data_IF_157203183920
#
_entry.id   IF_157203183920
#
_cell.length_a   1.000
_cell.length_b   1.000
_cell.length_c   1.000
_cell.angle_alpha   90.00
_cell.angle_beta   90.00
_cell.angle_gamma   90.00
#
_symmetry.space_group_name_H-M   'P 1'
#
loop_
_entity.id
_entity.type
_entity.pdbx_description
1 polymer ?
#
# COMPACT_ATOMS: atom_id res chain seq x y z
N UNK A 1 19.23 -24.92 41.01
CA UNK A 1 19.72 -25.35 39.67
C UNK A 1 18.62 -26.48 38.65
N UNK A 2 17.30 -25.35 38.52
CA UNK A 2 16.84 -26.27 37.60
C UNK A 2 16.76 -26.55 35.98
N UNK A 3 17.22 -27.86 35.10
CA UNK A 3 17.78 -28.13 34.21
C UNK A 3 16.90 -27.25 32.95
N UNK A 4 17.42 -26.89 31.83
CA UNK A 4 16.91 -25.98 31.07
C UNK A 4 16.06 -26.71 30.20
N UNK A 5 14.57 -26.62 30.72
CA UNK A 5 14.03 -27.66 29.45
C UNK A 5 13.95 -27.02 28.32
N UNK A 6 14.23 -27.99 26.76
CA UNK A 6 14.30 -26.93 26.14
C UNK A 6 13.35 -26.54 25.43
N UNK A 7 12.95 -25.88 24.46
CA UNK A 7 12.18 -24.87 24.05
C UNK A 7 10.66 -25.98 23.05
N UNK A 8 10.96 -26.74 22.62
CA UNK A 8 10.26 -27.84 22.18
C UNK A 8 9.21 -28.57 22.91
N UNK A 9 9.89 -28.99 24.79
CA UNK A 9 9.57 -29.49 25.40
C UNK A 9 8.37 -28.49 26.19
N UNK A 10 8.43 -27.02 26.27
CA UNK A 10 7.87 -26.18 26.80
C UNK A 10 6.07 -26.09 25.60
N UNK A 11 7.17 -25.98 24.66
CA UNK A 11 5.33 -26.02 23.84
C UNK A 11 4.51 -27.01 23.74
N UNK A 12 5.03 -28.34 24.15
CA UNK A 12 4.29 -28.98 23.90
C UNK A 12 3.54 -29.47 25.87
N UNK A 13 4.03 -28.87 26.88
CA UNK A 13 3.69 -28.91 27.99
C UNK A 13 2.62 -27.69 28.09
N UNK A 14 2.98 -26.58 27.40
CA UNK A 14 1.93 -25.33 27.14
C UNK A 14 0.78 -25.71 26.59
N UNK A 15 0.99 -26.95 25.35
CA UNK A 15 -0.55 -27.09 24.64
C UNK A 15 -1.11 -28.00 25.66
N UNK A 16 -0.93 -28.50 26.33
CA UNK A 16 -1.65 -29.62 27.70
C UNK A 16 -2.30 -28.43 28.66
N UNK A 17 -2.09 -27.48 28.93
CA UNK A 17 -2.30 -26.88 30.14
C UNK A 17 -3.54 -26.20 29.56
N UNK A 18 -3.73 -25.43 28.47
CA UNK A 18 -4.47 -24.36 27.93
C UNK A 18 -5.70 -25.07 27.03
N UNK A 19 -6.93 -25.04 28.26
CA UNK A 19 -8.47 -25.31 28.43
C UNK A 19 -8.88 -24.73 27.33
N UNK A 20 -8.48 -24.05 26.31
CA UNK A 20 -9.30 -23.51 25.18
C UNK A 20 -8.82 -23.06 23.66
N UNK A 21 -8.96 -23.85 22.48
CA UNK A 21 -8.77 -23.38 21.58
C UNK A 21 -8.50 -22.37 20.66
N UNK A 22 -9.17 -20.76 21.25
CA UNK A 22 -8.71 -19.63 21.26
C UNK A 22 -7.69 -19.30 21.72
N UNK A 23 -7.84 -19.63 23.01
CA UNK A 23 -5.98 -19.25 24.02
C UNK A 23 -5.06 -19.95 23.33
N UNK A 24 -5.22 -21.29 22.37
CA UNK A 24 -3.97 -22.10 21.54
C UNK A 24 -4.23 -20.89 20.11
N UNK A 25 -4.48 -20.69 19.10
CA UNK A 25 -4.68 -19.58 18.67
C UNK A 25 -4.02 -18.44 18.36
N UNK A 26 -4.41 -17.95 19.50
CA UNK A 26 -4.04 -16.50 19.98
C UNK A 26 -2.19 -16.42 20.68
N UNK A 27 -1.90 -18.13 20.91
CA UNK A 27 -0.37 -17.76 21.48
C UNK A 27 0.38 -18.04 20.48
N UNK A 28 -0.27 -19.16 19.67
CA UNK A 28 0.39 -19.52 17.82
C UNK A 28 0.36 -18.29 17.04
N UNK A 29 -0.31 -17.58 16.98
CA UNK A 29 -0.24 -16.18 16.35
C UNK A 29 0.87 -15.64 17.13
N UNK A 30 0.67 -15.10 18.52
CA UNK A 30 1.82 -14.21 19.22
C UNK A 30 3.47 -14.91 18.97
N UNK A 31 3.86 -16.05 18.89
CA UNK A 31 5.05 -16.81 18.62
C UNK A 31 4.89 -16.84 17.06
N UNK A 32 4.35 -17.29 16.45
CA UNK A 32 4.69 -16.65 14.67
C UNK A 32 4.80 -15.18 14.34
N UNK A 33 4.16 -13.80 15.34
CA UNK A 33 4.37 -12.60 15.37
C UNK A 33 5.52 -11.98 15.62
N UNK A 34 6.48 -12.86 17.05
CA UNK A 34 7.42 -12.60 17.65
C UNK A 34 8.92 -13.26 16.60
N UNK A 35 8.16 -14.66 16.05
CA UNK A 35 9.69 -15.30 15.05
C UNK A 35 9.74 -14.23 13.67
N UNK A 36 8.76 -13.75 13.34
CA UNK A 36 8.74 -12.64 12.46
C UNK A 36 9.25 -11.43 12.71
N UNK A 37 9.07 -10.81 13.72
CA UNK A 37 9.71 -9.43 14.13
C UNK A 37 11.08 -9.95 14.93
N UNK A 38 11.45 -11.02 14.99
CA UNK A 38 12.75 -11.28 15.24
C UNK A 38 13.61 -11.22 13.96
N UNK A 39 13.16 -11.80 13.07
CA UNK A 39 13.25 -12.14 11.35
C UNK A 39 13.48 -10.90 10.65
N UNK A 40 12.59 -10.07 10.87
CA UNK A 40 12.25 -8.60 10.10
C UNK A 40 11.84 -7.24 11.06
N UNK A 41 12.01 -7.38 12.13
CA UNK A 41 11.71 -6.19 13.15
C UNK A 41 13.57 -5.77 13.15
N UNK A 42 12.74 -4.67 14.10
CA UNK A 42 14.43 -3.69 14.94
C UNK A 42 15.63 -4.75 15.16
N UNK A 43 15.84 -5.82 15.63
CA UNK A 43 16.51 -6.89 15.66
C UNK A 43 17.23 -7.49 14.56
N UNK A 44 16.45 -7.48 13.43
CA UNK A 44 17.13 -8.29 12.03
C UNK A 44 18.54 -7.69 11.51
N UNK A 45 19.49 -8.75 11.19
CA UNK A 45 20.68 -8.32 10.89
C UNK A 45 20.72 -7.50 9.28
N UNK A 46 20.09 -6.22 9.44
CA UNK A 46 20.16 -5.74 8.06
C UNK A 46 21.29 -5.25 7.64
N UNK A 47 22.41 -4.91 8.10
CA UNK A 47 23.88 -4.45 7.99
C UNK A 47 24.23 -4.99 6.44
N UNK A 48 24.50 -4.28 5.99
CA UNK A 48 25.31 -4.68 4.99
C UNK A 48 26.32 -6.03 4.50
N UNK A 49 26.16 -7.14 3.44
CA UNK A 49 27.13 -8.18 3.51
C UNK A 49 26.70 -9.31 4.58
N UNK A 50 25.55 -8.83 5.60
CA UNK A 50 24.67 -9.96 6.44
C UNK A 50 24.20 -11.06 5.46
N UNK A 51 24.30 -10.68 4.28
CA UNK A 51 23.14 -11.95 3.69
C UNK A 51 21.49 -11.58 3.54
N UNK A 52 21.55 -10.68 4.62
CA UNK A 52 19.48 -10.30 5.15
C UNK A 52 18.66 -10.03 3.66
N UNK A 53 19.37 -8.85 2.98
CA UNK A 53 19.21 -7.98 2.35
C UNK A 53 18.42 -8.93 1.49
N UNK A 54 19.49 -9.88 0.33
CA UNK A 54 19.90 -10.66 -0.86
C UNK A 54 18.65 -11.86 0.11
N UNK A 55 18.24 -12.51 1.24
CA UNK A 55 17.46 -13.37 1.28
C UNK A 55 15.94 -12.36 0.98
N UNK A 56 15.50 -11.17 1.82
CA UNK A 56 14.41 -10.48 0.80
C UNK A 56 13.91 -10.38 -0.18
N UNK A 57 15.10 -10.03 -0.83
CA UNK A 57 14.69 -9.96 -2.44
C UNK A 57 14.84 -10.94 -3.26
N UNK A 58 15.20 -12.26 -2.60
CA UNK A 58 15.03 -13.19 -2.87
C UNK A 58 13.82 -14.21 -2.99
N UNK A 59 13.17 -14.09 -1.75
CA UNK A 59 12.00 -14.43 -1.59
C UNK A 59 10.92 -13.29 -1.85
N UNK A 60 11.06 -12.31 -2.05
CA UNK A 60 10.24 -11.44 -3.25
C UNK A 60 10.15 -11.35 -4.22
N UNK A 61 11.18 -11.93 -4.64
CA UNK A 61 11.31 -12.37 -6.53
C UNK A 61 10.36 -13.29 -6.83
N UNK A 62 10.87 -14.61 -5.57
CA UNK A 62 10.26 -15.72 -5.70
C UNK A 62 8.72 -15.56 -6.12
N UNK A 63 7.88 -14.68 -4.82
CA UNK A 63 6.60 -14.84 -5.09
C UNK A 63 6.23 -13.70 -6.09
N UNK A 64 6.94 -13.18 -6.77
CA UNK A 64 6.43 -11.87 -7.73
C UNK A 64 6.71 -13.54 -9.27
N UNK A 65 7.28 -14.09 -9.12
CA UNK A 65 7.83 -15.51 -10.16
C UNK A 65 6.38 -16.11 -10.10
N UNK A 66 6.53 -16.75 -9.11
CA UNK A 66 5.06 -17.46 -8.80
C UNK A 66 3.63 -17.14 -9.15
N UNK A 67 3.53 -15.41 -8.70
CA UNK A 67 1.88 -15.38 -8.78
C UNK A 67 1.93 -14.97 -10.37
N UNK A 68 3.14 -14.27 -11.03
CA UNK A 68 2.91 -14.09 -12.14
C UNK A 68 2.87 -15.29 -13.21
N UNK A 69 3.29 -16.49 -12.99
CA UNK A 69 3.15 -18.15 -13.60
C UNK A 69 1.84 -18.11 -13.50
N UNK A 70 1.26 -18.05 -12.07
CA UNK A 70 -0.29 -18.26 -11.73
C UNK A 70 -1.33 -17.62 -12.19
N UNK A 71 -0.59 -16.30 -12.79
CA UNK A 71 -1.87 -15.22 -13.68
C UNK A 71 -1.83 -15.57 -14.97
N UNK A 72 -0.61 -16.69 -15.48
CA UNK A 72 -0.52 -16.59 -16.60
C UNK A 72 -1.56 -17.90 -16.97
N UNK A 73 -1.41 -19.16 -15.86
CA UNK A 73 -2.57 -20.51 -15.82
C UNK A 73 -3.66 -20.30 -15.47
N UNK A 74 -3.94 -18.91 -14.59
CA UNK A 74 -5.33 -18.95 -14.67
C UNK A 74 -6.05 -17.53 -15.09
N UNK A 75 -5.57 -17.28 -16.16
CA UNK A 75 -6.07 -15.52 -16.76
C UNK A 75 -7.25 -14.95 -16.20
N UNK A 76 -8.49 -16.27 -16.80
CA UNK A 76 -10.04 -15.55 -16.55
C UNK A 76 -10.24 -15.33 -14.72
N UNK A 77 -9.30 -15.66 -13.95
CA UNK A 77 -9.52 -15.43 -12.59
C UNK A 77 -8.70 -14.36 -12.10
N UNK A 78 -7.85 -14.80 -12.79
CA UNK A 78 -6.37 -13.80 -11.26
C UNK A 78 -5.66 -12.28 -12.67
N UNK A 79 -5.99 -12.64 -13.50
CA UNK A 79 -5.43 -11.35 -14.79
C UNK A 79 -6.82 -10.16 -15.14
N UNK A 80 -6.59 -8.73 -15.17
CA UNK A 80 -7.04 -7.90 -15.50
C UNK A 80 -7.71 -7.93 -16.64
N UNK A 81 -9.18 -8.10 -17.55
CA UNK A 81 -9.41 -8.00 -18.40
C UNK A 81 -8.85 -7.00 -19.25
N UNK A 82 -9.08 -5.75 -18.97
CA UNK A 82 -9.08 -4.04 -18.90
C UNK A 82 -7.27 -4.31 -19.47
N UNK A 83 -6.71 -4.73 -19.06
CA UNK A 83 -5.16 -4.35 -18.77
C UNK A 83 -4.43 -5.63 -19.53
N UNK A 84 -4.92 -6.91 -19.29
CA UNK A 84 -4.59 -7.98 -20.37
C UNK A 84 -4.08 -7.91 -21.93
N UNK A 85 -4.75 -6.84 -22.57
CA UNK A 85 -4.64 -6.55 -23.73
C UNK A 85 -3.36 -5.77 -23.97
N UNK A 86 -3.24 -4.76 -23.70
CA UNK A 86 -1.81 -3.95 -23.57
C UNK A 86 -0.61 -4.08 -23.03
N UNK A 87 -1.00 -5.27 -22.62
CA UNK A 87 0.89 -6.04 -21.90
C UNK A 87 1.83 -6.63 -23.37
N UNK A 88 2.67 -5.92 -23.34
CA UNK A 88 3.67 -6.41 -23.95
C UNK A 88 4.34 -7.61 -23.78
N UNK A 89 3.45 -9.10 -23.96
CA UNK A 89 3.68 -10.01 -23.30
C UNK A 89 5.41 -10.76 -23.53
N UNK A 90 5.84 -10.41 -24.58
CA UNK A 90 7.17 -10.68 -24.83
C UNK A 90 8.37 -9.73 -23.45
N UNK A 91 7.69 -8.69 -23.31
CA UNK A 91 8.30 -8.15 -21.79
C UNK A 91 8.15 -9.03 -20.51
N UNK A 92 6.66 -8.83 -20.62
CA UNK A 92 6.75 -9.71 -19.29
C UNK A 92 6.67 -10.93 -18.76
N UNK A 93 6.94 -12.08 -20.00
CA UNK A 93 7.70 -12.99 -20.13
C UNK A 93 9.07 -12.99 -19.75
N UNK A 94 10.04 -12.11 -20.20
CA UNK A 94 11.19 -11.05 -19.69
C UNK A 94 11.77 -10.91 -18.21
N UNK A 95 10.63 -10.31 -17.73
CA UNK A 95 10.43 -10.05 -16.40
C UNK A 95 10.44 -11.17 -15.40
N UNK A 96 9.15 -12.23 -15.75
CA UNK A 96 9.42 -13.63 -15.20
C UNK A 96 10.52 -14.28 -15.04
N UNK A 97 11.02 -14.21 -16.28
CA UNK A 97 12.49 -14.81 -16.32
C UNK A 97 13.61 -14.04 -15.39
N UNK A 98 13.44 -13.05 -15.56
CA UNK A 98 14.44 -11.97 -14.17
C UNK A 98 14.19 -12.14 -13.46
N UNK A 99 13.01 -11.77 -12.67
CA UNK A 99 12.51 -12.55 -11.36
C UNK A 99 12.73 -14.03 -10.91
N UNK A 100 13.14 -14.60 -11.27
CA UNK A 100 12.83 -15.76 -11.01
C UNK A 100 14.60 -15.92 -11.27
N UNK A 101 15.30 -15.89 -12.09
CA UNK A 101 16.70 -15.80 -12.19
C UNK A 101 17.63 -14.48 -10.56
N UNK A 102 16.65 -13.39 -10.49
CA UNK A 102 17.18 -13.04 -9.23
C UNK A 102 16.85 -13.93 -8.02
N UNK A 103 15.73 -14.60 -7.98
CA UNK A 103 15.43 -15.07 -6.79
C UNK A 103 16.47 -16.37 -6.61
N UNK A 104 17.16 -16.44 -7.87
CA UNK A 104 17.99 -17.77 -7.16
C UNK A 104 19.00 -17.13 -7.05
N UNK A 105 19.84 -16.49 -7.51
CA UNK A 105 21.04 -15.33 -7.44
C UNK A 105 21.33 -15.00 -6.22
N UNK A 106 20.08 -14.15 -5.48
CA UNK A 106 19.55 -13.65 -4.54
C UNK A 106 19.60 -14.34 -3.39
N UNK A 107 19.32 -15.89 -3.67
CA UNK A 107 18.94 -16.99 -2.86
C UNK A 107 20.34 -17.42 -1.92
N UNK A 108 21.23 -17.74 -3.10
CA UNK A 108 22.59 -18.42 -3.27
C UNK A 108 23.42 -17.26 -2.60
N UNK A 109 23.38 -16.17 -2.80
CA UNK A 109 24.20 -15.00 -1.95
C UNK A 109 23.87 -15.11 -0.41
N UNK A 110 22.35 -15.23 -0.28
CA UNK A 110 21.78 -14.86 0.85
C UNK A 110 22.68 -16.34 1.87
N UNK A 111 22.15 -17.47 1.03
CA UNK A 111 22.40 -18.83 1.36
C UNK A 111 23.69 -19.02 1.91
N UNK A 112 25.08 -18.51 1.35
CA UNK A 112 26.37 -18.15 1.42
C UNK A 112 26.89 -17.25 2.73
N UNK A 113 25.68 -16.35 2.92
CA UNK A 113 26.77 -15.22 3.85
C UNK A 113 25.72 -15.43 5.39
N UNK A 114 24.60 -16.17 5.05
CA UNK A 114 24.04 -16.05 6.64
C UNK A 114 23.88 -17.39 7.32
N UNK A 115 23.91 -17.20 8.59
CA UNK A 115 23.69 -18.75 9.16
C UNK A 115 22.31 -19.31 9.17
N UNK A 116 21.62 -18.16 9.61
CA UNK A 116 19.92 -18.56 9.29
C UNK A 116 18.89 -18.53 7.72
N UNK A 117 19.56 -19.84 6.70
CA UNK A 117 19.18 -19.93 5.43
C UNK A 117 17.50 -19.79 5.03
N UNK A 118 16.71 -19.68 5.77
CA UNK A 118 15.40 -19.65 5.43
C UNK A 118 14.87 -18.60 4.74
N UNK A 119 15.11 -17.54 4.51
CA UNK A 119 14.93 -16.64 3.94
C UNK A 119 15.30 -16.69 1.70
N UNK A 120 16.43 -17.34 2.07
CA UNK A 120 17.30 -17.28 0.79
C UNK A 120 16.51 -18.96 0.02
N UNK A 121 16.79 -19.54 1.05
CA UNK A 121 15.92 -21.07 0.61
C UNK A 121 14.19 -20.83 0.26
N UNK A 122 13.70 -20.05 0.96
CA UNK A 122 12.18 -20.16 0.96
C UNK A 122 12.48 -19.29 -0.95
N UNK A 123 12.69 -18.25 -0.94
CA UNK A 123 13.20 -17.16 -2.56
C UNK A 123 13.55 -18.49 -3.40
N UNK A 124 14.41 -19.16 -3.42
CA UNK A 124 14.58 -20.26 -4.16
C UNK A 124 13.73 -20.89 -4.35
N UNK A 125 13.39 -21.86 -3.58
CA UNK A 125 11.78 -22.43 -3.69
C UNK A 125 10.60 -22.24 -4.71
N UNK A 126 10.15 -21.13 -3.95
CA UNK A 126 9.39 -20.61 -4.58
C UNK A 126 9.78 -19.87 -6.36
N UNK A 127 11.28 -19.70 -6.56
CA UNK A 127 11.04 -19.60 -7.84
C UNK A 127 11.02 -20.94 -8.52
N UNK A 128 11.90 -21.93 -8.39
CA UNK A 128 11.97 -23.66 -8.37
C UNK A 128 10.38 -23.91 -8.74
N UNK A 129 10.01 -23.54 -7.47
CA UNK A 129 7.85 -23.87 -8.32
C UNK A 129 7.63 -23.46 -9.52
N UNK A 130 7.87 -21.95 -9.54
CA UNK A 130 7.04 -21.18 -10.28
C UNK A 130 7.70 -21.62 -11.92
N UNK A 131 9.09 -22.34 -12.14
CA UNK A 131 10.29 -22.81 -12.77
C UNK A 131 9.21 -24.21 -13.11
N UNK A 132 9.15 -24.53 -12.30
CA UNK A 132 8.70 -26.41 -12.49
C UNK A 132 7.17 -25.90 -13.63
N UNK A 133 6.47 -25.24 -12.81
CA UNK A 133 4.85 -24.96 -13.36
C UNK A 133 5.23 -24.22 -14.66
N UNK A 134 6.18 -24.34 -15.39
CA UNK A 134 6.22 -23.60 -16.77
C UNK A 134 6.62 -22.54 -16.79
N UNK A 135 7.07 -21.59 -15.69
CA UNK A 135 7.83 -20.30 -15.79
C UNK A 135 7.24 -19.50 -17.13
N UNK A 136 7.93 -18.39 -17.66
CA UNK A 136 8.06 -17.41 -18.91
C UNK A 136 7.42 -18.67 -20.02
N UNK A 137 7.43 -19.39 -20.00
CA UNK A 137 7.17 -20.46 -21.60
C UNK A 137 6.05 -20.51 -21.20
N UNK A 138 4.88 -20.97 -20.17
CA UNK A 138 3.65 -21.39 -20.10
C UNK A 138 2.77 -20.51 -21.20
N UNK A 139 1.72 -21.57 -21.79
CA UNK A 139 1.23 -20.79 -23.09
C UNK A 139 -0.23 -19.59 -22.92
N UNK A 140 -0.30 -19.14 -23.87
CA UNK A 140 -1.43 -17.77 -23.74
C UNK A 140 -2.51 -18.44 -24.13
N UNK A 141 -3.61 -18.50 -22.86
CA UNK A 141 -5.04 -18.72 -23.52
C UNK A 141 -5.46 -17.62 -24.17
N UNK A 142 -6.41 -17.18 -24.92
CA UNK A 142 -6.92 -16.18 -25.08
C UNK A 142 -8.47 -16.47 -25.68
N UNK A 143 -9.40 -16.02 -25.36
CA UNK A 143 -9.15 -14.34 -25.23
C UNK A 143 -10.23 -14.08 -23.05
N UNK A 144 -9.57 -13.09 -22.97
CA UNK A 144 -10.55 -13.11 -21.35
C UNK A 144 -11.64 -12.93 -21.81
N UNK A 145 -13.21 -13.31 -20.51
CA UNK A 145 -13.94 -13.02 -20.77
C UNK A 145 -14.05 -11.31 -19.69
N UNK A 146 -15.11 -10.53 -20.17
CA UNK A 146 -15.52 -9.62 -19.22
C UNK A 146 -16.23 -9.92 -18.15
N UNK A 147 -15.72 -10.61 -17.12
CA UNK A 147 -16.20 -11.12 -16.18
C UNK A 147 -14.94 -10.80 -14.70
N UNK A 148 -15.75 -10.62 -13.37
CA UNK A 148 -14.80 -10.60 -12.13
C UNK A 148 -13.59 -11.16 -11.94
N UNK A 149 -12.40 -10.55 -12.09
CA UNK A 149 -11.03 -11.05 -11.67
C UNK A 149 -10.86 -10.39 -10.45
N UNK A 150 -9.44 -11.04 -10.11
CA UNK A 150 -9.10 -10.47 -9.04
C UNK A 150 -7.82 -9.37 -9.48
N UNK A 151 -7.39 -9.54 -11.10
CA UNK A 151 -6.28 -8.60 -10.92
C UNK A 151 -5.06 -8.44 -10.66
N UNK A 152 -4.69 -10.02 -9.92
CA UNK A 152 -3.41 -10.71 -9.20
C UNK A 152 -1.95 -9.48 -10.01
N UNK A 153 -2.51 -9.94 -11.59
CA UNK A 153 -1.28 -9.38 -12.52
C UNK A 153 -0.98 -7.99 -12.30
N UNK A 154 -1.82 -6.94 -12.21
CA UNK A 154 -2.06 -5.65 -11.83
C UNK A 154 -1.04 -5.26 -10.52
N UNK A 155 -1.83 -6.20 -9.43
CA UNK A 155 -0.89 -6.16 -7.95
C UNK A 155 0.47 -6.51 -8.07
N UNK A 156 0.88 -7.56 -8.97
CA UNK A 156 2.07 -7.82 -9.25
C UNK A 156 2.71 -6.78 -9.17
N UNK A 157 2.30 -5.97 -10.92
CA UNK A 157 3.15 -5.07 -11.05
C UNK A 157 3.40 -3.78 -10.56
N UNK A 158 2.19 -3.20 -9.27
CA UNK A 158 2.49 -2.45 -8.62
C UNK A 158 3.13 -2.15 -7.94
N UNK A 159 2.87 -3.59 -7.07
CA UNK A 159 3.84 -3.75 -5.92
C UNK A 159 5.36 -3.53 -6.20
N UNK A 160 5.66 -4.61 -7.65
CA UNK A 160 7.30 -4.44 -8.04
C UNK A 160 7.58 -3.11 -8.72
N UNK A 161 6.90 -2.06 -9.44
CA UNK A 161 7.06 -0.62 -9.05
C UNK A 161 6.97 0.02 -8.30
N UNK A 162 6.11 -0.25 -7.03
CA UNK A 162 6.02 0.70 -6.07
C UNK A 162 7.05 0.52 -5.02
N UNK A 163 8.19 -0.99 -5.00
CA UNK A 163 9.04 -1.28 -4.10
C UNK A 163 10.24 -1.01 -4.77
N UNK A 164 10.22 -0.92 -6.27
CA UNK A 164 11.41 -0.29 -7.50
C UNK A 164 11.71 1.32 -6.81
N UNK A 165 10.84 2.03 -6.95
CA UNK A 165 10.76 3.19 -6.92
C UNK A 165 10.94 3.75 -5.55
N UNK A 166 10.25 3.32 -4.37
CA UNK A 166 10.45 3.61 -3.62
C UNK A 166 11.20 3.47 -2.06
N UNK A 167 11.49 2.15 -2.27
CA UNK A 167 12.27 1.48 -1.14
C UNK A 167 13.75 1.67 -1.45
N UNK A 168 14.08 2.34 -2.52
CA UNK A 168 15.51 2.96 -2.63
C UNK A 168 15.97 4.01 -2.24
N UNK A 169 14.42 4.95 -2.60
CA UNK A 169 14.55 6.86 -1.93
C UNK A 169 14.43 6.10 -0.42
N UNK A 170 14.18 5.43 0.19
CA UNK A 170 13.27 5.41 1.75
C UNK A 170 15.06 5.11 2.36
N UNK A 171 15.62 4.25 1.63
CA UNK A 171 16.69 3.69 2.18
C UNK A 171 18.34 4.77 2.26
N UNK A 172 18.48 5.42 0.59
CA UNK A 172 18.96 6.28 0.83
C UNK A 172 19.30 7.40 1.09
N UNK A 173 17.95 8.13 1.30
CA UNK A 173 17.49 9.32 1.34
C UNK A 173 16.57 9.70 2.80
N UNK A 174 16.39 8.82 3.71
CA UNK A 174 15.41 8.60 4.33
C UNK A 174 15.21 9.71 5.62
N UNK A 175 13.88 10.42 5.74
CA UNK A 175 13.97 11.59 6.49
C UNK A 175 13.74 11.08 8.18
N UNK A 176 13.60 9.91 8.62
CA UNK A 176 14.49 9.40 9.97
C UNK A 176 15.33 8.25 9.82
N UNK A 177 16.25 8.28 9.46
CA UNK A 177 17.68 7.37 9.56
C UNK A 177 17.06 6.11 10.68
N UNK A 178 17.04 6.30 11.53
CA UNK A 178 16.34 5.62 12.81
C UNK A 178 15.43 4.97 12.62
N UNK A 179 14.56 4.93 11.85
CA UNK A 179 13.35 3.87 11.28
C UNK A 179 13.49 2.59 10.74
N UNK A 180 13.52 1.83 11.41
CA UNK A 180 14.42 0.06 10.62
C UNK A 180 12.78 -0.01 9.36
N UNK A 181 13.52 -0.45 7.95
CA UNK A 181 13.08 -0.36 7.25
C UNK A 181 11.23 -1.80 7.36
N UNK A 182 11.61 -2.11 7.94
CA UNK A 182 10.57 -3.24 8.73
C UNK A 182 10.10 -2.70 10.01
N UNK A 183 9.57 -1.43 10.22
CA UNK A 183 9.25 -0.72 11.11
C UNK A 183 8.12 -1.47 11.88
N UNK A 184 7.36 -1.48 13.35
CA UNK A 184 6.81 -1.80 14.13
C UNK A 184 5.47 -1.53 13.37
N UNK A 185 4.86 -2.95 13.38
CA UNK A 185 3.86 -2.81 12.60
C UNK A 185 3.58 -3.03 11.07
N UNK A 186 5.18 -3.04 10.68
CA UNK A 186 4.85 -2.99 8.93
C UNK A 186 4.19 -4.51 8.41
N UNK A 187 3.91 -5.47 9.04
CA UNK A 187 2.96 -6.63 8.43
C UNK A 187 1.72 -6.36 8.65
N UNK A 188 1.10 -5.79 9.53
CA UNK A 188 0.12 -5.04 9.47
C UNK A 188 -0.11 -4.08 7.97
N UNK A 189 0.32 -3.37 7.81
CA UNK A 189 0.83 -2.61 6.72
C UNK A 189 0.69 -3.29 5.45
N UNK A 190 1.57 -4.45 5.31
CA UNK A 190 1.48 -5.30 4.47
C UNK A 190 -0.01 -5.87 3.85
N UNK A 191 -0.44 -6.55 5.35
CA UNK A 191 -2.31 -7.27 4.88
C UNK A 191 -2.51 -6.17 4.18
N UNK A 192 -3.09 -4.55 4.90
CA UNK A 192 -3.47 -3.17 4.12
C UNK A 192 -3.11 -2.95 2.70
N UNK A 193 -2.08 -3.14 1.79
CA UNK A 193 -1.40 -2.98 0.84
C UNK A 193 -2.31 -4.45 0.44
N UNK A 194 -2.40 -5.75 0.77
CA UNK A 194 -3.19 -6.67 -0.10
C UNK A 194 -4.29 -6.49 -0.15
N UNK A 195 -4.97 -6.08 1.36
CA UNK A 195 -6.04 -5.41 0.94
C UNK A 195 -7.08 -4.50 0.22
N UNK A 196 -6.37 -3.37 0.17
CA UNK A 196 -6.68 -2.43 -0.83
C UNK A 196 -6.63 -2.48 -1.89
N UNK A 197 -4.78 -3.35 -2.83
CA UNK A 197 -4.77 -3.04 -3.68
C UNK A 197 -5.10 -4.36 -4.61
N UNK A 198 -5.13 -5.70 -3.81
CA UNK A 198 -5.59 -6.93 -4.90
C UNK A 198 -7.32 -6.36 -4.89
N UNK A 199 -8.23 -6.45 -4.11
CA UNK A 199 -9.67 -6.42 -4.99
C UNK A 199 -10.45 -4.79 -5.62
N UNK A 200 -8.99 -3.91 -5.87
CA UNK A 200 -9.29 -2.93 -6.52
C UNK A 200 -9.75 -3.00 -7.75
N UNK A 201 -10.17 -4.29 -8.47
CA UNK A 201 -11.52 -4.35 -9.58
C UNK A 201 -12.88 -4.42 -8.83
N UNK A 202 -13.06 -4.49 -7.89
CA UNK A 202 -14.05 -4.81 -7.01
C UNK A 202 -14.43 -3.69 -6.80
N UNK A 203 -13.48 -2.98 -6.06
CA UNK A 203 -13.77 -1.65 -5.62
C UNK A 203 -14.33 -0.90 -6.61
N UNK A 204 -13.59 -0.69 -7.61
CA UNK A 204 -13.77 0.26 -8.72
C UNK A 204 -15.33 -0.14 -9.16
N UNK A 205 -15.60 -1.49 -9.56
CA UNK A 205 -16.78 -1.55 -10.14
C UNK A 205 -17.49 -1.23 -8.98
N UNK A 206 -17.33 -1.24 -7.76
CA UNK A 206 -18.64 -0.64 -6.94
C UNK A 206 -18.74 1.05 -6.86
N UNK A 207 -17.40 1.81 -7.46
CA UNK A 207 -17.28 3.03 -7.65
C UNK A 207 -18.01 3.78 -8.91
N UNK A 208 -17.49 2.78 -9.92
CA UNK A 208 -17.63 3.05 -11.17
C UNK A 208 -19.29 3.09 -11.84
N UNK A 209 -19.97 1.92 -11.45
CA UNK A 209 -21.26 1.81 -11.87
C UNK A 209 -22.22 2.79 -11.04
N UNK A 210 -21.87 3.82 -10.06
CA UNK A 210 -22.86 4.42 -10.02
C UNK A 210 -22.88 5.89 -10.19
N UNK A 211 -21.61 6.13 -10.26
CA UNK A 211 -20.68 7.43 -11.02
C UNK A 211 -21.03 7.22 -12.97
N UNK A 212 -21.10 6.33 -13.54
CA UNK A 212 -21.52 5.67 -14.70
C UNK A 212 -23.23 6.45 -15.00
N UNK A 213 -23.82 5.69 -13.94
CA UNK A 213 -25.06 6.20 -13.89
C UNK A 213 -25.21 7.84 -13.53
N UNK A 214 -24.88 8.03 -12.95
CA UNK A 214 -25.01 10.08 -12.55
C UNK A 214 -24.51 10.37 -13.78
N UNK A 215 -23.31 10.15 -14.23
CA UNK A 215 -23.00 10.85 -15.68
C UNK A 215 -24.01 10.62 -16.63
N UNK A 216 -24.36 9.42 -16.89
CA UNK A 216 -25.11 8.86 -18.00
C UNK A 216 -27.02 10.06 -17.62
N UNK A 217 -26.94 10.55 -16.53
CA UNK A 217 -28.44 10.83 -16.36
C UNK A 217 -28.27 12.13 -16.14
N UNK A 218 -26.99 12.73 -15.71
CA UNK A 218 -26.94 14.22 -15.91
C UNK A 218 -25.60 14.44 -16.63
N UNK A 219 -25.10 14.14 -17.85
CA UNK A 219 -24.27 14.40 -18.93
C UNK A 219 -24.72 16.18 -19.14
N UNK A 220 -23.02 16.59 -19.26
CA UNK A 220 -22.93 17.95 -19.79
C UNK A 220 -21.82 17.86 -20.49
N UNK A 221 -22.28 17.68 -21.85
CA UNK A 221 -21.40 17.29 -23.30
C UNK A 221 -20.13 18.65 -23.24
N UNK A 222 -21.31 19.94 -23.09
CA UNK A 222 -20.65 21.32 -23.68
C UNK A 222 -19.64 21.17 -22.72
N UNK A 223 -19.45 20.78 -21.32
CA UNK A 223 -18.56 20.99 -20.64
C UNK A 223 -16.90 19.92 -20.99
N UNK A 224 -17.48 18.59 -21.23
CA UNK A 224 -16.51 17.85 -22.06
C UNK A 224 -15.68 18.18 -23.07
N UNK A 225 -16.79 18.38 -24.55
CA UNK A 225 -15.79 19.50 -25.11
C UNK A 225 -15.09 20.65 -25.05
N UNK A 226 -15.64 21.35 -23.58
CA UNK A 226 -14.77 22.59 -23.62
C UNK A 226 -13.30 22.24 -22.78
N UNK A 227 -13.43 21.05 -21.94
CA UNK A 227 -12.22 21.26 -21.62
C UNK A 227 -11.44 20.09 -21.92
N UNK A 228 -11.74 19.43 -23.29
CA UNK A 228 -11.13 18.47 -24.23
C UNK A 228 -10.74 19.20 -25.01
N UNK A 229 -10.85 20.54 -25.67
CA UNK A 229 -10.25 21.10 -26.24
C UNK A 229 -9.58 21.88 -25.85
N UNK A 230 -8.73 22.26 -24.77
CA UNK A 230 -8.13 22.44 -24.08
C UNK A 230 -6.15 21.57 -24.22
N UNK A 231 -5.12 22.63 -24.31
CA UNK A 231 -4.11 21.69 -24.16
C UNK A 231 -4.14 20.24 -23.15
N UNK A 232 -3.78 19.55 -23.25
CA UNK A 232 -3.18 18.28 -23.19
C UNK A 232 -2.58 18.60 -21.09
N UNK A 233 -1.30 19.34 -21.25
CA UNK A 233 -1.14 19.33 -19.80
C UNK A 233 -2.11 20.66 -19.00
N UNK A 234 -3.18 21.30 -19.51
CA UNK A 234 -3.84 22.44 -18.87
C UNK A 234 -5.18 21.20 -18.64
N UNK A 235 -5.73 20.67 -19.55
CA UNK A 235 -6.71 18.79 -19.29
C UNK A 235 -6.16 18.30 -17.72
N UNK A 236 -4.84 17.93 -17.78
CA UNK A 236 -4.31 17.08 -16.89
C UNK A 236 -4.08 18.51 -15.78
N UNK A 237 -3.47 19.20 -15.03
CA UNK A 237 -3.72 20.42 -14.49
C UNK A 237 -4.86 20.49 -13.75
N UNK A 238 -5.93 20.54 -14.77
CA UNK A 238 -7.20 21.05 -14.31
C UNK A 238 -8.03 19.67 -13.58
N UNK A 239 -7.84 18.29 -14.28
CA UNK A 239 -8.19 16.96 -13.07
C UNK A 239 -7.35 16.82 -11.87
N UNK A 240 -6.21 16.83 -11.89
CA UNK A 240 -5.93 17.38 -10.67
C UNK A 240 -6.30 18.03 -10.02
N UNK A 241 -6.61 19.36 -10.23
CA UNK A 241 -7.25 20.24 -9.16
C UNK A 241 -8.33 20.23 -8.67
N UNK A 242 -9.42 19.72 -9.78
CA UNK A 242 -10.67 18.99 -9.61
C UNK A 242 -10.37 17.71 -8.42
N UNK A 243 -9.49 16.78 -8.45
CA UNK A 243 -9.65 15.71 -7.69
C UNK A 243 -9.09 16.19 -6.06
N UNK A 244 -8.41 17.32 -6.19
CA UNK A 244 -7.70 17.51 -4.82
C UNK A 244 -8.10 18.49 -4.09
N UNK A 245 -9.88 19.29 -5.14
CA UNK A 245 -10.06 19.88 -4.14
C UNK A 245 -11.39 18.86 -3.49
N UNK A 246 -12.13 18.39 -4.54
CA UNK A 246 -13.03 16.83 -4.05
C UNK A 246 -12.09 15.98 -2.83
N UNK A 247 -11.16 15.69 -2.81
CA UNK A 247 -10.62 15.18 -1.59
C UNK A 247 -10.27 15.73 -0.59
N UNK A 248 -9.84 17.04 -0.74
CA UNK A 248 -9.93 18.03 0.68
C UNK A 248 -11.44 18.06 0.93
N UNK A 249 -12.24 18.23 0.46
CA UNK A 249 -13.56 18.90 1.09
C UNK A 249 -13.56 17.26 1.95
N UNK A 250 -13.92 15.59 1.09
CA UNK A 250 -13.97 14.78 1.80
C UNK A 250 -13.49 14.42 2.63
N UNK A 251 -11.99 14.67 2.89
CA UNK A 251 -10.70 14.37 3.91
C UNK A 251 -11.38 14.85 5.11
N UNK A 252 -11.20 16.69 4.69
CA UNK A 252 -11.72 17.24 5.85
C UNK A 252 -13.38 16.86 6.66
N UNK A 253 -14.22 16.13 5.96
CA UNK A 253 -15.10 15.62 6.43
C UNK A 253 -14.84 14.48 7.25
N UNK A 254 -14.07 13.82 6.78
CA UNK A 254 -13.80 12.61 7.90
C UNK A 254 -12.83 12.61 8.98
N UNK A 255 -12.44 13.90 9.05
CA UNK A 255 -11.88 14.72 10.37
C UNK A 255 -13.06 15.35 11.18
N UNK A 256 -13.93 16.42 10.77
CA UNK A 256 -15.09 16.58 11.07
C UNK A 256 -16.03 15.87 11.56
N UNK A 257 -16.47 14.70 11.22
CA UNK A 257 -17.26 14.10 11.47
C UNK A 257 -17.29 13.27 12.66
N UNK A 258 -17.54 12.68 13.80
CA UNK A 258 -17.10 11.96 14.37
C UNK A 258 -17.52 10.31 13.70
N UNK A 259 -18.50 10.10 13.06
CA UNK A 259 -18.82 8.51 12.59
C UNK A 259 -17.49 8.31 11.37
N UNK A 260 -17.52 9.42 10.56
CA UNK A 260 -16.31 9.48 9.56
C UNK A 260 -14.80 9.25 10.07
N UNK A 261 -14.54 9.94 11.00
CA UNK A 261 -13.49 9.75 11.63
C UNK A 261 -12.96 8.46 11.93
N UNK A 262 -13.83 7.65 12.58
CA UNK A 262 -14.18 5.97 13.02
C UNK A 262 -13.39 5.44 11.91
N UNK A 263 -13.47 5.50 10.89
CA UNK A 263 -12.72 5.06 9.00
C UNK A 263 -11.66 5.76 8.86
N UNK A 264 -11.42 6.72 8.80
CA UNK A 264 -10.12 7.27 8.71
C UNK A 264 -9.09 6.98 9.88
N UNK A 265 -9.59 7.31 10.86
CA UNK A 265 -8.45 7.35 12.30
C UNK A 265 -7.44 6.10 12.49
N UNK A 266 -8.43 4.76 10.78
CA UNK A 266 -7.36 3.70 11.03
C UNK A 266 -6.09 4.43 10.04
N UNK A 267 -6.12 4.86 8.84
CA UNK A 267 -5.08 5.15 8.21
C UNK A 267 -4.52 6.39 9.34
N UNK A 268 -4.90 7.30 10.44
CA UNK A 268 -3.93 7.56 11.20
C UNK A 268 -3.24 6.73 12.26
N UNK A 269 -3.37 5.66 12.51
CA UNK A 269 -2.67 4.56 13.42
C UNK A 269 -1.83 4.18 13.39
N UNK A 270 -1.50 4.58 12.41
CA UNK A 270 0.49 4.25 12.32
C UNK A 270 1.14 5.03 13.25
N UNK A 271 2.62 4.24 13.73
CA UNK A 271 3.08 4.94 14.70
C UNK A 271 4.76 5.23 13.89
N UNK A 272 4.98 5.23 12.99
CA UNK A 272 5.79 6.04 11.93
C UNK A 272 5.49 5.81 10.48
N UNK A 273 5.77 6.52 9.31
CA UNK A 273 5.09 6.61 7.89
C UNK A 273 6.56 5.63 6.94
N UNK A 274 6.17 5.02 5.89
CA UNK A 274 6.67 4.64 4.96
C UNK A 274 5.72 4.72 3.81
N UNK A 275 6.39 4.00 2.79
CA UNK A 275 5.44 4.14 1.53
C UNK A 275 4.27 2.96 1.45
N UNK A 276 4.85 2.05 2.21
CA UNK A 276 3.67 0.70 3.23
C UNK A 276 1.91 1.79 3.53
N UNK A 277 3.04 2.46 4.83
CA UNK A 277 1.71 2.74 5.67
C UNK A 277 0.77 3.33 4.86
N UNK A 278 0.69 4.12 3.60
CA UNK A 278 0.27 4.83 3.06
C UNK A 278 -1.19 3.67 2.54
N UNK A 279 -0.86 3.08 2.63
CA UNK A 279 -2.24 1.75 2.04
C UNK A 279 -3.07 1.56 3.39
N UNK A 280 -2.74 1.91 4.80
CA UNK A 280 -3.32 1.58 5.60
C UNK A 280 -4.74 2.47 5.49
N UNK A 281 -5.69 2.19 5.04
CA UNK A 281 -7.02 2.62 4.98
C UNK A 281 -8.25 1.44 5.46
N UNK A 282 -9.56 2.01 6.29
CA UNK A 282 -10.74 1.25 5.87
C UNK A 282 -11.44 1.22 4.52
N UNK A 283 -11.67 -0.08 4.26
CA UNK A 283 -12.39 -0.38 2.36
C UNK A 283 -13.89 1.14 2.89
N UNK A 284 -14.25 1.50 3.55
CA UNK A 284 -15.35 2.35 3.71
C UNK A 284 -14.75 3.54 2.99
N UNK A 285 -13.74 4.12 4.07
CA UNK A 285 -13.05 5.56 3.70
C UNK A 285 -12.59 5.45 2.55
N UNK A 286 -11.64 3.88 1.32
CA UNK A 286 -11.46 4.12 0.09
C UNK A 286 -12.54 4.50 -0.66
N UNK A 287 -13.53 3.68 -0.45
CA UNK A 287 -14.57 3.90 -1.56
C UNK A 287 -15.32 4.90 -1.19
N UNK A 288 -15.32 5.42 -0.10
CA UNK A 288 -16.01 7.25 -0.30
C UNK A 288 -15.50 8.16 -0.81
N UNK A 289 -13.78 8.25 -0.72
CA UNK A 289 -12.96 8.98 -0.63
C UNK A 289 -12.85 8.96 -2.63
N UNK A 290 -12.43 7.70 -2.95
CA UNK A 290 -12.46 7.10 -4.56
C UNK A 290 -13.65 7.81 -5.12
N UNK A 291 -14.74 7.50 -4.44
CA UNK A 291 -16.28 8.29 -5.09
C UNK A 291 -16.66 9.80 -5.22
N UNK A 292 -16.04 10.27 -3.82
CA UNK A 292 -15.94 11.88 -4.38
C UNK A 292 -15.11 12.30 -5.36
N UNK A 293 -13.89 11.36 -5.87
CA UNK A 293 -12.47 12.21 -6.32
C UNK A 293 -13.54 12.19 -7.97
N UNK A 294 -13.60 10.64 -8.30
CA UNK A 294 -13.94 9.68 -9.36
C UNK A 294 -15.54 11.01 -9.77
N UNK A 295 -16.57 10.89 -9.43
CA UNK A 295 -17.86 11.67 -9.88
C UNK A 295 -17.45 12.59 -10.49
N UNK A 296 -17.03 13.79 -9.87
CA UNK A 296 -16.96 14.84 -10.52
C UNK A 296 -16.28 15.26 -11.83
N UNK A 297 -15.10 14.31 -11.71
CA UNK A 297 -14.63 13.92 -13.20
C UNK A 297 -14.86 13.56 -14.21
N UNK A 298 -15.56 12.29 -13.69
CA UNK A 298 -16.35 11.66 -14.94
C UNK A 298 -17.57 12.75 -15.68
N UNK A 299 -17.78 13.55 -14.90
CA UNK A 299 -18.54 14.81 -15.48
C UNK A 299 -17.82 15.95 -16.54
N UNK A 300 -16.50 16.03 -16.21
CA UNK A 300 -15.43 17.20 -16.86
C UNK A 300 -15.30 16.51 -18.02
N UNK A 301 -13.88 15.45 -17.66
CA UNK A 301 -12.74 14.89 -18.05
C UNK A 301 -13.13 13.29 -18.95
N UNK A 302 -12.31 13.23 -20.04
CA UNK A 302 -11.77 11.86 -21.07
C UNK A 302 -11.60 10.53 -20.09
N UNK A 303 -11.91 9.77 -20.52
CA UNK A 303 -11.48 8.52 -19.73
C UNK A 303 -9.85 8.34 -19.55
N UNK A 304 -9.35 8.87 -21.01
CA UNK A 304 -7.72 8.89 -20.80
C UNK A 304 -7.41 9.31 -19.65
N UNK A 305 -7.64 10.73 -19.49
CA UNK A 305 -7.39 11.75 -18.40
C UNK A 305 -7.33 11.24 -17.14
N UNK A 306 -8.86 10.61 -17.01
CA UNK A 306 -8.86 9.84 -15.76
C UNK A 306 -8.14 8.86 -15.27
N UNK A 307 -7.52 8.01 -16.53
CA UNK A 307 -6.52 7.00 -16.18
C UNK A 307 -5.28 7.81 -15.46
N UNK A 308 -4.80 8.97 -16.33
CA UNK A 308 -3.56 9.81 -15.90
C UNK A 308 -3.59 9.94 -15.23
N UNK A 309 -4.82 10.50 -14.63
CA UNK A 309 -4.96 11.30 -12.98
C UNK A 309 -4.85 9.86 -11.93
N UNK A 310 -5.31 8.68 -12.10
CA UNK A 310 -5.43 7.81 -11.10
C UNK A 310 -3.96 7.28 -11.21
N UNK A 311 -2.86 6.83 -12.28
CA UNK A 311 -2.11 6.78 -12.04
C UNK A 311 -0.79 7.49 -11.54
N UNK A 312 -1.00 9.28 -11.75
CA UNK A 312 -0.22 10.09 -11.23
C UNK A 312 -0.60 9.77 -9.75
N UNK A 313 -2.01 10.21 -9.16
CA UNK A 313 -2.43 10.05 -7.86
C UNK A 313 -1.93 8.86 -6.49
N UNK A 314 -1.98 7.53 -7.44
CA UNK A 314 -1.15 6.21 -6.84
C UNK A 314 0.51 6.70 -6.55
N UNK A 315 1.06 7.15 -7.83
CA UNK A 315 2.26 7.30 -7.58
C UNK A 315 2.65 8.71 -6.18
N UNK A 316 1.96 9.42 -6.69
CA UNK A 316 2.13 10.95 -5.58
C UNK A 316 1.48 10.71 -4.08
N UNK A 317 0.44 9.80 -4.01
CA UNK A 317 -0.14 9.42 -2.32
C UNK A 317 0.87 8.44 -2.06
N UNK A 318 1.62 7.92 -2.59
CA UNK A 318 2.60 6.58 -1.98
C UNK A 318 3.64 7.48 -1.49
N UNK A 319 4.31 8.54 -2.49
CA UNK A 319 5.03 9.01 -2.22
C UNK A 319 5.13 10.03 -1.01
N UNK A 320 3.96 10.96 -0.98
CA UNK A 320 3.85 11.69 0.27
C UNK A 320 3.77 11.26 1.51
N UNK A 321 3.41 9.61 1.60
CA UNK A 321 3.66 8.68 2.97
C UNK A 321 5.25 8.32 3.20
N UNK A 322 6.35 8.06 2.05
CA UNK A 322 7.50 7.62 2.38
C UNK A 322 7.97 8.29 3.08
N UNK A 323 9.30 7.80 3.89
CA UNK A 323 10.27 8.35 4.85
C UNK A 323 11.29 8.86 3.55
N UNK A 324 10.83 9.63 2.79
CA UNK A 324 12.14 9.87 2.12
C UNK A 324 12.18 11.53 2.68
N UNK A 325 13.10 12.20 3.03
CA UNK A 325 13.96 13.20 3.12
C UNK A 325 14.22 15.00 2.46
N UNK A 326 14.71 14.34 1.30
CA UNK A 326 14.69 15.86 0.46
C UNK A 326 13.78 16.18 0.00
N UNK A 327 13.76 17.54 -0.65
CA UNK A 327 12.79 18.34 -0.79
C UNK A 327 13.36 19.29 -1.81
N UNK A 328 12.01 20.03 -2.60
CA UNK A 328 12.67 20.99 -3.59
C UNK A 328 12.08 22.38 -3.02
N UNK A 329 12.82 23.01 -2.74
CA UNK A 329 12.45 24.24 -2.19
C UNK A 329 11.36 25.32 -2.28
N UNK A 330 11.71 25.18 -3.79
CA UNK A 330 11.12 26.23 -4.76
C UNK A 330 10.03 25.69 -5.09
N UNK A 331 9.34 24.33 -5.32
CA UNK A 331 8.54 23.79 -5.89
C UNK A 331 7.45 23.02 -4.26
N UNK A 332 7.36 23.40 -3.13
CA UNK A 332 7.13 23.10 -1.83
C UNK A 332 5.71 23.80 -2.11
N UNK A 333 5.88 24.84 -2.37
CA UNK A 333 4.65 26.04 -2.48
C UNK A 333 3.52 25.09 -3.26
N UNK A 334 3.67 25.07 -4.20
CA UNK A 334 2.99 24.24 -5.21
C UNK A 334 2.45 23.18 -5.82
N UNK A 335 3.34 22.25 -4.87
CA UNK A 335 3.29 20.36 -5.18
C UNK A 335 3.78 19.81 -3.15
N UNK A 336 2.70 18.95 -2.79
CA UNK A 336 3.06 18.48 -1.59
C UNK A 336 3.96 17.36 -1.54
N UNK A 337 4.66 17.28 -0.99
CA UNK A 337 6.32 16.49 -0.52
C UNK A 337 6.07 15.43 0.83
N UNK A 338 6.43 14.69 0.84
CA UNK A 338 5.99 13.71 2.40
C UNK A 338 6.41 14.77 3.57
N UNK A 339 6.93 15.50 3.74
CA UNK A 339 7.23 16.36 5.13
C UNK A 339 5.63 16.93 5.19
N UNK A 340 5.28 17.57 3.94
CA UNK A 340 3.95 17.96 4.64
C UNK A 340 2.46 17.01 4.91
N UNK A 341 2.73 16.29 4.18
CA UNK A 341 1.65 15.06 4.76
C UNK A 341 1.86 14.45 5.98
N UNK A 342 3.38 14.62 6.48
CA UNK A 342 4.08 13.91 7.92
C UNK A 342 3.02 14.63 8.58
N UNK A 343 3.21 16.04 8.58
CA UNK A 343 2.32 17.26 9.86
C UNK A 343 1.06 16.89 9.87
N UNK A 344 0.40 16.21 8.73
CA UNK A 344 -0.60 15.84 8.50
C UNK A 344 -0.64 14.51 9.84
N UNK A 345 -0.24 13.47 9.55
CA UNK A 345 -0.18 12.26 10.48
C UNK A 345 0.20 12.57 11.65
N UNK A 346 0.57 13.59 11.97
CA UNK A 346 1.13 13.53 13.67
C UNK A 346 0.03 13.71 14.51
N UNK A 347 0.79 13.33 15.69
CA UNK A 347 -0.34 13.75 17.33
C UNK A 347 -0.09 14.68 17.82
N UNK A 348 0.96 15.52 17.48
CA UNK A 348 1.46 16.98 17.80
C UNK A 348 -0.21 17.90 17.76
N UNK A 349 -0.36 18.48 18.98
CA UNK A 349 -1.21 19.55 18.88
C UNK A 349 -1.93 20.21 17.86
N UNK A 350 -0.47 21.18 17.41
CA UNK A 350 -0.60 22.38 16.21
C UNK A 350 -0.87 21.86 15.03
N UNK A 351 -0.73 20.53 14.95
CA UNK A 351 -1.27 20.31 13.18
C UNK A 351 -2.29 19.02 13.61
N UNK A 352 -2.59 18.88 14.37
CA UNK A 352 -4.51 18.34 14.42
C UNK A 352 -4.77 19.17 13.64
N UNK A 353 -6.08 17.94 12.63
CA UNK A 353 -6.92 18.73 11.50
C UNK A 353 -6.06 19.92 10.63
N UNK A 354 -5.30 19.58 10.78
CA UNK A 354 -4.08 20.35 9.21
C UNK A 354 -3.71 19.62 8.19
N UNK A 355 -3.96 20.26 7.14
CA UNK A 355 -3.33 19.78 5.85
C UNK A 355 -4.00 18.80 5.08
N UNK A 356 -4.88 18.66 4.43
CA UNK A 356 -5.90 18.23 4.51
C UNK A 356 -5.97 17.87 2.47
N UNK A 357 -5.36 18.91 1.89
CA UNK A 357 -4.73 18.91 0.48
C UNK A 357 -3.92 17.69 0.08
N UNK A 358 -3.87 16.66 -0.86
CA UNK A 358 -2.94 15.65 -1.42
C UNK A 358 -2.17 16.42 -2.43
N UNK A 359 -2.40 16.88 -3.22
CA UNK A 359 -1.97 17.11 -4.42
C UNK A 359 -1.29 19.04 -3.98
N UNK A 360 -1.99 20.00 -3.84
CA UNK A 360 -1.54 21.43 -3.97
C UNK A 360 -1.64 21.66 -2.51
N UNK A 361 -0.97 22.15 -1.71
CA UNK A 361 -0.64 22.75 -0.26
C UNK A 361 -1.39 23.96 -0.07
N UNK A 362 -1.00 24.94 -1.27
CA UNK A 362 -2.36 26.41 -1.00
C UNK A 362 -3.44 25.93 -1.00
N UNK A 363 -4.30 24.99 -1.76
CA UNK A 363 -5.58 24.67 -0.98
C UNK A 363 -5.55 24.75 0.62
N UNK A 364 -5.36 24.11 1.09
CA UNK A 364 -5.11 24.01 2.75
C UNK A 364 -5.19 25.82 3.42
N UNK A 365 -3.82 26.42 2.51
CA UNK A 365 -4.03 28.20 2.51
C UNK A 365 -5.46 29.16 2.50
N UNK A 366 -6.13 27.98 1.40
CA UNK A 366 -6.81 29.03 1.22
C UNK A 366 -8.29 28.44 2.33
N UNK A 367 -8.31 27.35 2.43
CA UNK A 367 -9.25 27.19 3.24
C UNK A 367 -8.70 27.45 5.13
N UNK A 368 -7.71 27.59 5.32
CA UNK A 368 -6.68 27.92 7.05
C UNK A 368 -6.38 26.81 7.78
N UNK A 369 -6.18 25.81 6.41
CA UNK A 369 -6.07 24.41 7.73
C UNK A 369 -4.31 24.21 7.17
N UNK A 370 -3.49 25.07 6.06
CA UNK A 370 -2.10 25.04 6.84
C UNK A 370 -1.18 24.96 7.81
N UNK A 371 -0.79 24.28 7.85
CA UNK A 371 0.43 24.15 8.88
C UNK A 371 1.83 23.54 8.59
N UNK A 372 2.92 24.22 8.11
CA UNK A 372 4.21 23.44 7.61
C UNK A 372 5.30 24.46 8.56
N UNK A 373 5.80 23.94 9.37
CA UNK A 373 7.08 24.37 9.91
C UNK A 373 8.04 24.45 9.43
N UNK A 374 8.96 25.48 8.71
CA UNK A 374 10.28 25.34 8.23
C UNK A 374 11.32 24.61 8.66
N UNK A 375 11.57 23.49 7.62
CA UNK A 375 12.85 22.37 8.05
C UNK A 375 12.05 21.71 8.96
N UNK A 376 11.10 21.48 9.40
CA UNK A 376 10.90 20.52 10.80
C UNK A 376 10.36 19.24 9.78
N UNK A 377 10.18 18.33 10.60
CA UNK A 377 10.00 17.41 10.63
C UNK A 377 9.10 17.10 12.23
N UNK A 378 7.64 16.23 12.18
CA UNK A 378 7.19 15.41 13.10
C UNK A 378 7.67 15.00 13.85
N UNK A 379 7.68 14.82 15.19
CA UNK A 379 8.35 13.93 16.40
C UNK A 379 7.83 12.78 16.84
N UNK A 380 6.34 12.74 16.36
CA UNK A 380 5.55 11.95 17.12
C UNK A 380 4.38 11.38 15.88
N UNK A 381 4.05 10.44 15.59
CA UNK A 381 3.07 10.18 14.99
C UNK A 381 1.88 8.93 15.37
N UNK A 382 0.65 9.23 15.18
CA UNK A 382 -0.45 8.17 15.59
C UNK A 382 -1.64 9.19 16.18
N UNK A 383 -2.34 8.63 17.10
CA UNK A 383 -3.80 9.17 17.49
C UNK A 383 -3.11 9.95 18.69
N UNK A 384 -3.52 11.21 19.02
CA UNK A 384 -3.23 11.26 20.04
C UNK A 384 -3.69 10.48 21.36
N UNK A 385 -5.16 10.99 21.13
CA UNK A 385 -6.11 10.36 22.33
C UNK A 385 -6.80 9.44 22.15
N UNK A 386 -6.86 8.48 21.04
CA UNK A 386 -7.73 7.27 21.14
C UNK A 386 -6.62 6.02 20.55
N UNK A 387 -7.17 4.68 21.05
CA UNK A 387 -6.24 3.58 21.15
C UNK A 387 -7.46 2.91 19.71
N UNK A 388 -6.68 2.33 19.00
CA UNK A 388 -7.11 1.32 18.09
C UNK A 388 -6.78 -0.08 18.47
N UNK A 389 -7.36 -0.98 17.82
CA UNK A 389 -6.84 -2.59 17.86
C UNK A 389 -5.84 -2.74 16.86
N UNK A 390 -4.50 -3.30 17.15
CA UNK A 390 -3.11 -3.76 16.79
C UNK A 390 -3.47 -4.69 15.71
N UNK A 391 -4.67 -5.53 15.37
CA UNK A 391 -4.87 -6.52 14.39
C UNK A 391 -5.73 -5.77 13.20
N UNK A 392 -5.56 -6.45 11.97
CA UNK A 392 -6.38 -5.85 11.03
C UNK A 392 -7.77 -5.89 10.84
N UNK A 393 -8.74 -7.41 11.94
CA UNK A 393 -9.91 -7.42 11.87
C UNK A 393 -10.32 -6.46 12.76
N UNK A 394 -9.55 -6.45 14.09
CA UNK A 394 -9.78 -5.55 14.79
C UNK A 394 -10.30 -4.25 14.24
N UNK A 395 -9.25 -3.59 13.52
CA UNK A 395 -9.33 -3.01 13.31
C UNK A 395 -10.53 -1.92 11.81
N UNK A 396 -10.79 -3.24 11.03
CA UNK A 396 -11.72 -3.59 10.14
C UNK A 396 -13.28 -3.47 10.86
N UNK A 397 -13.14 -3.90 12.42
CA UNK A 397 -14.94 -3.92 12.50
C UNK A 397 -14.59 -2.42 14.44
N UNK A 398 -13.35 -2.14 14.32
CA UNK A 398 -13.54 -0.79 14.94
C UNK A 398 -14.19 0.35 14.61
N UNK A 399 -14.52 0.66 13.66
CA UNK A 399 -15.73 1.83 13.50
C UNK A 399 -17.19 1.51 13.71
N UNK A 400 -17.36 0.30 13.73
CA UNK A 400 -18.82 -0.11 14.04
C UNK A 400 -19.02 -0.24 15.65
N UNK A 401 -17.97 -0.36 16.39
CA UNK A 401 -17.83 -0.67 18.33
C UNK A 401 -18.55 0.14 18.94
N UNK A 402 -19.38 0.03 19.61
CA UNK A 402 -19.72 1.26 20.49
C UNK A 402 -18.30 1.73 21.51
N UNK A 403 -18.55 3.25 21.38
CA UNK A 403 -17.43 3.70 22.03
C UNK A 403 -18.04 3.23 23.54
N UNK A 404 -17.68 2.55 24.60
CA UNK A 404 -17.62 2.44 25.86
C UNK A 404 -17.01 4.45 26.36
N UNK A 405 -17.98 4.78 26.71
CA UNK A 405 -17.73 5.95 27.63
C UNK A 405 -16.42 5.67 28.55
N UNK A 406 -15.61 6.44 28.45
CA UNK A 406 -14.60 6.35 29.22
C UNK A 406 -14.50 7.06 30.35
#
# INVERSE_FOLDING_TARGET
MIPDVGEHTRANLFALILPNDKLRSEWGAAMLEQKINETFGDKAPTGFGTGWWSGVLSTFCGLLALGAVACLHFPQLLSSPNLRPHYPMYLIRMLIQAVIVAAIIFGVVSAILRKKKLLGLTGMLLALAATLWGGASVPINEPLHNGPSIGLDWFLLDMLLMTLIYSPFEVLWPAYPQQSVFRNEWLLDVVYFLSTHLPTQITTFLILLPATQLTTLFAVPSLQEAIGSLPLLVQFFLAILVADLAEYAIHRAFHAVPWLWRFHAIHHSSKGLDWIAGSRSHIVDDVVVRGFILIPMMFAFSHDMIVAYLFFVTLHATWTHSNFGPTIKWLEPYLIFPRFHHWHHTSQKEAIDKNFAVHFPWIDKIFGTYYYPEGKWPDTYGLANEKIPGTFWGQTFYPFTRKTAA
#
